data_IF_538979421801
#
_entry.id   IF_538979421801
#
_cell.length_a   1.000
_cell.length_b   1.000
_cell.length_c   1.000
_cell.angle_alpha   90.00
_cell.angle_beta   90.00
_cell.angle_gamma   90.00
#
_symmetry.space_group_name_H-M   'P 1'
#
loop_
_entity.id
_entity.type
_entity.pdbx_description
1 polymer ?
#
# COMPACT_ATOMS: atom_id res chain seq x y z
N UNK A 1 -14.01 8.24 -15.12
CA UNK A 1 -13.41 7.18 -15.93
C UNK A 1 -13.95 6.30 -16.65
N UNK A 2 -13.39 5.06 -17.22
CA UNK A 2 -13.79 4.07 -17.66
C UNK A 2 -14.53 3.11 -16.32
N UNK A 3 -15.38 2.34 -16.21
CA UNK A 3 -15.44 1.45 -15.48
C UNK A 3 -14.76 0.57 -15.52
N UNK A 4 -13.77 -0.25 -14.77
CA UNK A 4 -13.16 -1.12 -14.80
C UNK A 4 -14.08 -2.55 -14.68
N UNK A 5 -13.64 -3.27 -15.55
CA UNK A 5 -14.08 -4.57 -15.55
C UNK A 5 -13.89 -5.53 -14.10
N UNK A 6 -14.85 -6.87 -14.06
CA UNK A 6 -14.31 -7.38 -12.71
C UNK A 6 -13.39 -8.40 -12.91
N UNK A 7 -12.66 -8.37 -13.96
CA UNK A 7 -11.23 -8.72 -13.72
C UNK A 7 -10.26 -7.96 -13.01
N UNK A 8 -10.32 -6.42 -13.84
CA UNK A 8 -9.83 -5.58 -13.22
C UNK A 8 -9.61 -4.81 -11.65
N UNK A 9 -10.95 -5.22 -11.50
CA UNK A 9 -11.29 -5.00 -9.62
C UNK A 9 -10.61 -5.91 -9.21
N UNK A 10 -10.40 -7.23 -9.21
CA UNK A 10 -10.20 -8.47 -8.80
C UNK A 10 -8.15 -7.93 -8.44
N UNK A 11 -7.88 -7.47 -9.95
CA UNK A 11 -6.41 -7.50 -9.57
C UNK A 11 -6.27 -5.72 -8.48
N UNK A 12 -6.82 -4.97 -8.48
CA UNK A 12 -6.74 -3.58 -7.70
C UNK A 12 -7.17 -4.35 -6.31
N UNK A 13 -8.06 -5.34 -5.48
CA UNK A 13 -8.19 -5.60 -4.70
C UNK A 13 -6.74 -6.74 -4.05
N UNK A 14 -6.52 -7.39 -5.27
CA UNK A 14 -4.99 -8.05 -4.79
C UNK A 14 -3.98 -7.14 -5.19
N UNK A 15 -3.93 -6.28 -5.27
CA UNK A 15 -2.99 -4.96 -4.96
C UNK A 15 -2.88 -4.78 -3.42
N UNK A 16 -3.96 -3.76 -3.25
CA UNK A 16 -4.30 -3.79 -2.22
C UNK A 16 -3.42 -4.12 -1.31
N UNK A 17 -4.08 -5.88 -0.77
CA UNK A 17 -4.31 -6.74 -0.02
C UNK A 17 -2.13 -6.87 -0.15
N UNK A 18 -1.59 -6.71 -1.36
CA UNK A 18 0.11 -6.72 -1.45
C UNK A 18 0.51 -5.22 -0.78
N UNK A 19 -0.50 -4.57 -1.11
CA UNK A 19 0.13 -3.15 -0.28
C UNK A 19 0.00 -3.23 1.28
N UNK A 20 -1.32 -3.46 2.02
CA UNK A 20 -1.29 -3.76 3.10
C UNK A 20 -0.73 -5.01 3.79
N UNK A 21 0.20 -5.30 3.51
CA UNK A 21 0.99 -6.86 3.75
C UNK A 21 2.40 -5.70 3.92
N UNK A 22 2.92 -5.08 2.54
CA UNK A 22 3.79 -4.28 2.68
C UNK A 22 4.00 -3.26 3.74
N UNK A 23 3.06 -2.37 3.83
CA UNK A 23 2.92 -1.41 5.65
C UNK A 23 3.25 -1.96 6.28
N UNK A 24 2.45 -3.17 6.83
CA UNK A 24 2.76 -4.20 8.15
C UNK A 24 4.33 -4.60 8.25
N UNK A 25 4.56 -5.14 7.30
CA UNK A 25 6.32 -5.18 6.92
C UNK A 25 6.68 -4.24 7.49
N UNK A 26 6.96 -2.73 6.71
CA UNK A 26 7.68 -1.58 6.93
C UNK A 26 7.93 -1.45 8.66
N UNK A 27 6.22 -1.14 9.16
CA UNK A 27 5.85 -1.11 10.47
C UNK A 27 6.91 -2.12 11.77
N UNK A 28 6.91 -3.51 11.29
CA UNK A 28 7.16 -4.72 12.10
C UNK A 28 8.85 -4.47 12.18
N UNK A 29 9.28 -3.79 10.80
CA UNK A 29 11.00 -3.76 10.60
C UNK A 29 11.43 -2.55 11.25
N UNK A 30 10.89 -1.65 11.04
CA UNK A 30 10.69 0.18 12.19
C UNK A 30 10.79 -0.35 13.45
N UNK A 31 9.94 -0.92 14.07
CA UNK A 31 9.83 -1.68 15.69
C UNK A 31 10.78 -2.37 16.05
N UNK A 32 11.82 -2.99 15.26
CA UNK A 32 12.81 -4.17 15.80
C UNK A 32 14.24 -3.67 15.35
N UNK A 33 14.33 -2.58 14.29
CA UNK A 33 15.48 -2.00 13.48
C UNK A 33 16.19 -0.94 14.61
N UNK A 34 17.27 -1.08 15.34
CA UNK A 34 18.04 -0.58 15.62
C UNK A 34 19.14 0.55 15.04
N UNK A 35 19.08 0.57 13.74
CA UNK A 35 19.99 1.08 12.38
C UNK A 35 18.94 2.21 12.28
N UNK A 36 19.57 3.39 12.12
CA UNK A 36 18.79 4.91 12.27
C UNK A 36 18.61 4.88 10.61
N UNK A 37 19.38 4.67 9.92
CA UNK A 37 19.73 4.71 8.71
C UNK A 37 18.42 3.37 7.74
N UNK A 38 18.02 2.11 8.28
CA UNK A 38 17.50 1.36 8.26
C UNK A 38 15.55 2.05 8.27
N UNK A 39 15.94 2.15 9.69
CA UNK A 39 14.34 3.29 9.76
C UNK A 39 13.97 4.02 9.23
N UNK A 40 14.62 5.29 8.53
CA UNK A 40 14.80 6.41 7.87
C UNK A 40 14.22 5.68 6.26
N UNK A 41 15.16 4.61 5.94
CA UNK A 41 14.45 4.06 4.33
C UNK A 41 12.84 2.96 4.81
N UNK A 42 12.47 2.65 5.65
CA UNK A 42 11.32 1.57 6.15
C UNK A 42 10.74 3.01 6.07
N UNK A 43 10.44 4.14 6.68
CA UNK A 43 9.61 4.94 6.71
C UNK A 43 9.59 5.85 5.90
N UNK A 44 10.33 5.89 4.91
CA UNK A 44 9.76 6.51 3.25
C UNK A 44 9.28 6.00 2.78
N UNK A 45 9.39 4.27 2.16
CA UNK A 45 9.05 3.05 2.27
C UNK A 45 7.70 3.04 2.41
N UNK A 46 6.87 3.12 3.98
CA UNK A 46 5.91 2.58 4.28
C UNK A 46 4.91 3.91 4.01
N UNK A 47 5.85 5.20 3.84
CA UNK A 47 4.43 6.39 3.39
C UNK A 47 4.54 6.43 2.09
N UNK A 48 5.24 5.51 1.19
CA UNK A 48 4.71 5.72 -0.71
C UNK A 48 3.77 4.32 -0.52
N UNK A 49 4.14 3.06 0.27
CA UNK A 49 3.23 1.94 0.55
C UNK A 49 1.54 2.27 0.76
N UNK A 50 1.61 3.27 1.59
CA UNK A 50 0.10 4.20 2.10
C UNK A 50 -0.54 5.19 0.81
N UNK A 51 0.61 5.56 0.00
CA UNK A 51 -0.45 6.70 -0.89
C UNK A 51 -0.50 5.70 -1.98
N UNK A 52 0.09 4.77 -2.22
CA UNK A 52 -0.51 3.63 -3.49
C UNK A 52 -1.87 2.92 -2.94
N UNK A 53 -1.79 2.43 -1.72
CA UNK A 53 -3.10 1.86 -1.26
C UNK A 53 -4.18 3.10 -1.33
N UNK A 54 -4.01 4.45 -1.12
CA UNK A 54 -4.80 5.13 -0.96
C UNK A 54 -5.15 5.29 -2.83
N UNK A 55 -4.60 5.41 -3.74
CA UNK A 55 -4.79 5.32 -4.70
C UNK A 55 -5.81 4.30 -5.44
N UNK A 56 -5.48 3.40 -5.13
CA UNK A 56 -5.90 2.01 -5.60
C UNK A 56 -7.37 1.90 -4.80
N UNK A 57 -7.89 2.20 -3.25
CA UNK A 57 -8.90 2.48 -2.95
C UNK A 57 -9.87 3.45 -4.35
N UNK A 58 -9.41 4.35 -4.83
CA UNK A 58 -10.12 5.31 -5.38
C UNK A 58 -10.20 4.50 -6.29
N UNK A 59 -9.91 3.66 -7.53
CA UNK A 59 -10.54 3.04 -8.31
C UNK A 59 -11.52 2.06 -8.19
N UNK A 60 -11.54 1.19 -6.28
CA UNK A 60 -12.59 0.73 -6.07
C UNK A 60 -13.60 1.60 -5.69
N UNK A 61 -13.76 2.50 -5.31
CA UNK A 61 -15.00 3.74 -4.84
C UNK A 61 -14.99 4.90 -5.80
N UNK A 62 -15.01 4.61 -6.56
CA UNK A 62 -14.96 5.86 -8.08
C UNK A 62 -16.43 7.04 -7.58
N UNK A 63 -17.44 6.12 -6.79
CA UNK A 63 -18.23 7.47 -6.40
C UNK A 63 -18.24 7.45 -4.88
N UNK A 64 -17.87 8.46 -4.11
CA UNK A 64 -18.70 8.63 -3.09
C UNK A 64 -20.02 9.58 -4.03
#
# INVERSE_FOLDING_TARGET
MPLLSTKELSIVEEQIQAEELAIAKCEHYMSISDDENVFKLLEAMHGKHQVHRSILFRHLKPNG
#
